data_IF_471992005602
#
_entry.id   IF_471992005602
#
_cell.length_a   1.000
_cell.length_b   1.000
_cell.length_c   1.000
_cell.angle_alpha   90.00
_cell.angle_beta   90.00
_cell.angle_gamma   90.00
#
_symmetry.space_group_name_H-M   'P 1'
#
loop_
_entity.id
_entity.type
_entity.pdbx_description
1 polymer ?
#
# COMPACT_ATOMS: atom_id res chain seq x y z
N UNK A 1 -19.66 -29.65 -23.61
CA UNK A 1 -19.29 -29.00 -22.00
C UNK A 1 -18.21 -27.82 -21.97
N UNK A 2 -18.20 -26.86 -22.38
CA UNK A 2 -17.50 -25.51 -22.16
C UNK A 2 -17.20 -24.84 -20.78
N UNK A 3 -15.82 -25.47 -20.32
CA UNK A 3 -15.91 -25.00 -19.11
C UNK A 3 -15.41 -23.16 -19.55
N UNK A 4 -16.19 -22.33 -18.62
CA UNK A 4 -15.98 -21.08 -18.69
C UNK A 4 -14.72 -20.63 -16.85
N UNK A 5 -13.63 -20.59 -18.01
CA UNK A 5 -12.81 -19.99 -16.83
C UNK A 5 -13.12 -18.72 -16.63
N UNK A 6 -13.50 -18.84 -14.80
CA UNK A 6 -13.79 -17.26 -14.10
C UNK A 6 -12.79 -16.56 -14.08
N UNK A 7 -12.76 -15.49 -14.93
CA UNK A 7 -11.34 -14.16 -14.07
C UNK A 7 -11.08 -13.77 -13.50
N UNK A 8 -10.90 -14.46 -12.15
CA UNK A 8 -11.24 -13.75 -10.86
C UNK A 8 -10.42 -12.31 -10.96
N UNK A 9 -10.68 -11.53 -11.08
CA UNK A 9 -10.01 -10.10 -11.25
C UNK A 9 -8.87 -10.04 -9.95
N UNK A 10 -7.45 -10.03 -10.63
CA UNK A 10 -6.58 -9.65 -10.02
C UNK A 10 -6.77 -8.19 -9.24
N UNK A 11 -7.28 -8.00 -8.79
CA UNK A 11 -7.40 -6.30 -8.26
C UNK A 11 -6.45 -6.74 -7.22
N UNK A 12 -4.66 -6.43 -7.47
CA UNK A 12 -3.58 -6.18 -6.90
C UNK A 12 -4.05 -5.05 -5.53
N UNK A 13 -4.71 -5.52 -5.19
CA UNK A 13 -5.10 -4.72 -3.66
C UNK A 13 -3.91 -4.99 -2.92
N UNK A 14 -3.02 -3.91 -2.89
CA UNK A 14 -1.59 -3.68 -1.85
C UNK A 14 -2.58 -4.05 -0.62
N UNK A 15 -1.58 -4.83 0.18
CA UNK A 15 -1.74 -5.41 1.50
C UNK A 15 -1.81 -3.64 2.31
N UNK A 16 -2.65 -3.57 2.72
CA UNK A 16 -2.96 -2.18 4.23
C UNK A 16 -1.62 -1.88 5.05
N UNK A 17 -0.90 -1.30 5.03
CA UNK A 17 0.15 -0.57 5.92
C UNK A 17 -0.11 -1.26 7.75
N UNK A 18 -1.34 -1.34 7.96
CA UNK A 18 -1.47 -2.33 9.00
C UNK A 18 -1.58 -3.84 8.79
N UNK A 19 -2.02 -4.45 8.22
CA UNK A 19 -1.99 -6.15 7.55
C UNK A 19 -0.51 -5.78 7.18
N UNK A 20 0.23 -4.75 6.73
CA UNK A 20 1.83 -5.30 6.28
C UNK A 20 2.52 -5.22 7.29
N UNK A 21 2.01 -4.39 8.42
CA UNK A 21 2.83 -4.37 9.85
C UNK A 21 2.40 -5.73 10.85
N UNK A 22 1.35 -6.52 10.45
CA UNK A 22 0.77 -7.01 11.10
C UNK A 22 1.46 -8.53 10.62
N UNK A 23 1.41 -8.69 9.53
CA UNK A 23 2.12 -9.82 8.87
C UNK A 23 3.89 -9.87 9.23
N UNK A 24 4.65 -8.93 8.92
CA UNK A 24 5.52 -8.90 9.95
C UNK A 24 6.46 -9.14 11.33
N UNK A 25 4.95 -8.50 11.97
CA UNK A 25 5.17 -8.76 13.33
C UNK A 25 5.44 -10.63 13.78
N UNK A 26 4.37 -11.03 12.82
CA UNK A 26 4.18 -12.45 13.32
C UNK A 26 5.27 -13.45 12.49
N UNK A 27 5.42 -13.48 11.51
CA UNK A 27 6.52 -13.84 10.82
C UNK A 27 8.32 -12.97 10.95
N UNK A 28 8.43 -12.39 11.37
CA UNK A 28 9.68 -11.78 12.13
C UNK A 28 10.02 -11.70 13.45
N UNK A 29 8.82 -11.77 13.88
CA UNK A 29 8.80 -11.44 15.01
C UNK A 29 10.43 -11.83 16.26
N UNK A 30 10.31 -13.22 16.30
CA UNK A 30 11.52 -14.03 16.40
C UNK A 30 12.65 -13.60 16.46
N UNK A 31 12.86 -12.97 14.75
CA UNK A 31 14.07 -13.34 14.12
C UNK A 31 14.36 -11.84 14.24
N UNK A 32 13.57 -10.93 14.83
CA UNK A 32 13.66 -9.18 15.29
C UNK A 32 14.76 -9.25 16.64
N UNK A 33 13.57 -10.28 17.35
CA UNK A 33 14.11 -10.48 18.72
C UNK A 33 15.63 -11.11 18.99
N UNK A 34 15.78 -11.60 17.81
CA UNK A 34 17.26 -12.62 18.06
C UNK A 34 18.05 -11.85 17.52
N UNK A 35 17.71 -11.26 16.39
CA UNK A 35 19.55 -10.87 15.53
C UNK A 35 18.91 -8.97 15.43
N UNK A 36 18.52 -8.49 15.79
CA UNK A 36 17.87 -7.43 15.75
C UNK A 36 17.42 -6.09 17.07
N UNK A 37 17.67 -6.49 18.09
CA UNK A 37 17.41 -6.30 19.52
C UNK A 37 18.21 -4.75 19.49
N UNK A 38 17.51 -3.72 19.23
CA UNK A 38 17.89 -2.28 19.76
C UNK A 38 17.94 -1.48 18.36
N UNK A 39 17.88 -2.11 17.75
CA UNK A 39 17.73 -1.41 16.53
C UNK A 39 16.42 -0.45 15.98
N UNK A 40 16.69 0.71 15.94
CA UNK A 40 15.44 1.99 16.15
C UNK A 40 14.35 1.27 14.81
N UNK A 41 13.26 1.71 14.84
CA UNK A 41 12.12 1.61 14.41
C UNK A 41 11.85 2.79 13.05
N UNK A 42 12.69 3.96 13.23
CA UNK A 42 12.78 4.62 12.51
C UNK A 42 13.54 4.47 11.19
N UNK A 43 13.01 4.95 10.20
CA UNK A 43 14.08 4.68 8.89
C UNK A 43 14.26 3.74 8.18
N UNK A 44 13.17 2.92 8.66
CA UNK A 44 13.40 1.16 7.85
C UNK A 44 14.08 0.53 8.79
N UNK A 45 14.96 0.95 10.03
CA UNK A 45 15.79 0.62 10.66
C UNK A 45 15.72 -1.23 10.75
N UNK A 46 14.73 -1.52 11.78
CA UNK A 46 14.44 -3.20 11.71
C UNK A 46 14.39 -3.72 10.10
N UNK A 47 13.81 -3.62 9.12
CA UNK A 47 14.14 -4.05 7.97
C UNK A 47 15.07 -3.85 7.43
N UNK A 48 16.19 -2.91 7.33
CA UNK A 48 17.39 -3.37 7.05
C UNK A 48 18.27 -4.19 8.14
N UNK A 49 17.93 -4.15 9.02
CA UNK A 49 18.94 -5.23 10.18
C UNK A 49 18.13 -6.42 9.36
N UNK A 50 16.99 -7.06 9.32
CA UNK A 50 16.57 -8.23 9.03
C UNK A 50 17.44 -8.32 7.16
N UNK A 51 17.18 -7.51 6.62
CA UNK A 51 18.18 -7.84 5.28
C UNK A 51 19.63 -8.27 5.51
N UNK A 52 20.14 -7.44 6.72
CA UNK A 52 21.57 -8.01 6.76
C UNK A 52 22.13 -8.87 7.30
N UNK A 53 20.88 -9.72 7.77
CA UNK A 53 21.00 -11.18 8.86
C UNK A 53 19.88 -11.95 7.82
N UNK A 54 19.89 -11.84 6.19
CA UNK A 54 18.95 -12.50 5.47
C UNK A 54 19.45 -14.14 5.85
N UNK A 55 20.81 -14.06 6.01
CA UNK A 55 21.12 -15.92 6.01
C UNK A 55 20.93 -16.58 7.27
N UNK A 56 20.57 -15.58 8.21
CA UNK A 56 19.80 -16.25 9.85
C UNK A 56 19.25 -16.14 10.26
N UNK A 57 17.94 -15.04 9.44
CA UNK A 57 16.72 -15.47 9.69
C UNK A 57 15.96 -16.46 9.30
N UNK A 58 14.50 -16.26 9.67
CA UNK A 58 13.80 -17.43 8.99
C UNK A 58 13.70 -17.41 7.62
N UNK A 59 13.17 -18.16 6.79
CA UNK A 59 13.01 -18.26 5.61
C UNK A 59 11.66 -17.23 5.53
N UNK A 60 10.41 -17.99 6.08
CA UNK A 60 9.51 -17.14 6.08
C UNK A 60 9.73 -16.48 6.92
N UNK A 61 10.02 -15.29 7.52
CA UNK A 61 10.45 -13.80 7.33
C UNK A 61 10.80 -12.97 6.28
N UNK A 62 11.53 -13.72 5.48
CA UNK A 62 12.42 -13.01 4.47
C UNK A 62 11.83 -12.96 3.38
N UNK A 63 10.72 -14.31 3.29
CA UNK A 63 9.43 -13.86 2.07
C UNK A 63 8.75 -13.14 2.37
N UNK A 64 8.21 -12.61 3.72
CA UNK A 64 6.91 -11.79 3.42
C UNK A 64 7.95 -10.45 3.98
N UNK A 65 9.03 -10.31 3.97
CA UNK A 65 9.81 -9.51 4.08
C UNK A 65 9.80 -8.75 2.45
N UNK A 66 9.96 -9.83 1.97
CA UNK A 66 10.18 -8.93 0.39
C UNK A 66 8.66 -9.16 -0.01
N UNK A 67 7.76 -9.22 0.36
CA UNK A 67 6.83 -9.57 -0.09
C UNK A 67 5.67 -8.06 0.46
N UNK A 68 5.93 -7.93 1.40
CA UNK A 68 5.24 -6.80 1.79
C UNK A 68 6.00 -5.59 1.62
N UNK A 69 7.35 -5.40 1.11
CA UNK A 69 8.44 -4.08 0.74
C UNK A 69 7.38 -4.00 -0.74
N UNK A 70 7.31 -5.48 -1.34
CA UNK A 70 6.93 -5.07 -2.96
C UNK A 70 5.51 -4.48 -3.12
N UNK A 71 4.65 -4.83 -1.39
CA UNK A 71 3.06 -4.11 -2.01
C UNK A 71 3.36 -2.78 -1.16
N UNK A 72 3.67 -2.33 -0.54
CA UNK A 72 4.02 -1.24 -0.20
C UNK A 72 4.47 -0.60 -1.12
N UNK A 73 5.71 -0.63 -2.01
CA UNK A 73 6.31 0.19 -3.27
C UNK A 73 5.15 0.15 -4.17
N UNK A 74 4.19 -0.86 -4.56
CA UNK A 74 3.19 -0.72 -5.67
C UNK A 74 2.19 0.45 -5.02
N UNK A 75 1.84 0.18 -3.63
CA UNK A 75 0.82 1.35 -2.80
C UNK A 75 1.31 2.90 -3.13
N UNK A 76 2.74 2.92 -2.36
CA UNK A 76 3.22 4.21 -2.81
C UNK A 76 3.09 4.98 -4.16
N UNK A 77 3.33 4.10 -4.84
CA UNK A 77 3.48 4.46 -6.65
C UNK A 77 1.97 4.44 -6.90
N UNK A 78 1.17 3.90 -6.57
CA UNK A 78 -0.72 4.21 -6.86
C UNK A 78 -1.02 5.56 -6.09
N UNK A 79 -0.54 6.22 -5.02
CA UNK A 79 -1.17 6.85 -4.46
C UNK A 79 -0.32 8.19 -4.74
N UNK A 80 0.78 7.88 -5.36
CA UNK A 80 1.51 9.63 -6.45
C UNK A 80 1.06 9.88 -7.36
N UNK A 81 0.03 8.66 -7.77
CA UNK A 81 -0.91 8.84 -9.23
C UNK A 81 -1.95 9.45 -9.39
N UNK A 82 -2.24 9.33 -8.15
CA UNK A 82 -4.41 9.59 -7.75
C UNK A 82 -4.74 11.24 -8.28
N UNK A 83 -3.71 11.89 -7.93
CA UNK A 83 -4.10 13.42 -8.26
C UNK A 83 -4.13 13.76 -9.61
N UNK A 84 -2.82 13.18 -10.67
CA UNK A 84 -3.10 13.30 -11.77
C UNK A 84 -3.94 12.35 -12.38
N UNK A 85 -4.42 11.50 -11.93
CA UNK A 85 -5.68 10.58 -12.52
C UNK A 85 -7.16 10.86 -12.25
N UNK A 86 -7.05 11.53 -11.00
CA UNK A 86 -8.61 12.64 -10.77
C UNK A 86 -8.46 14.18 -10.92
N UNK A 87 -7.46 14.51 -11.79
CA UNK A 87 -7.56 16.13 -12.15
C UNK A 87 -8.94 16.47 -12.70
N UNK A 88 -9.35 15.75 -13.84
CA UNK A 88 -10.85 16.35 -14.20
C UNK A 88 -11.64 16.02 -13.33
N UNK A 89 -11.75 15.42 -12.64
CA UNK A 89 -12.69 15.52 -11.26
C UNK A 89 -12.80 15.83 -10.73
N UNK A 90 -11.69 16.49 -9.70
CA UNK A 90 -10.88 17.60 -9.01
C UNK A 90 -12.05 18.82 -9.53
N UNK A 91 -11.02 18.97 -11.02
CA UNK A 91 -11.76 20.37 -11.08
C UNK A 91 -13.38 20.64 -11.77
N UNK A 92 -14.27 19.05 -11.45
CA UNK A 92 -15.54 19.68 -11.51
C UNK A 92 -16.16 19.62 -10.40
N UNK A 93 -15.96 18.89 -9.35
CA UNK A 93 -16.23 18.41 -8.61
C UNK A 93 -15.70 19.15 -7.22
N UNK A 94 -14.34 19.67 -7.19
CA UNK A 94 -13.90 20.14 -6.13
C UNK A 94 -13.71 21.39 -5.96
N UNK A 95 -14.13 22.06 -6.55
CA UNK A 95 -14.39 23.49 -6.79
C UNK A 95 -14.29 24.45 -4.95
N UNK A 96 -12.94 25.24 -5.44
CA UNK A 96 -12.89 25.88 -4.28
C UNK A 96 -12.62 25.45 -3.13
N UNK A 97 -12.12 24.05 -3.04
CA UNK A 97 -11.19 23.32 -2.43
C UNK A 97 -10.00 24.08 -1.97
N UNK A 98 -9.52 24.07 -0.93
CA UNK A 98 -7.65 24.85 -0.61
C UNK A 98 -6.65 23.75 -1.31
N UNK A 99 -5.82 24.41 -2.03
CA UNK A 99 -4.96 23.58 -2.71
C UNK A 99 -3.86 23.27 -1.86
N UNK A 100 -4.00 21.67 -2.08
CA UNK A 100 -3.03 20.69 -1.40
C UNK A 100 -3.74 19.05 -0.94
N UNK A 101 -2.30 18.27 -1.57
CA UNK A 101 -3.25 17.03 -1.75
C UNK A 101 -4.02 16.45 -0.71
N UNK A 102 -4.04 16.79 0.69
CA UNK A 102 -4.88 16.15 1.39
C UNK A 102 -6.35 16.95 1.50
N UNK A 103 -6.38 18.45 1.53
CA UNK A 103 -8.34 18.46 0.91
C UNK A 103 -8.42 18.07 0.09
N UNK A 104 -8.08 18.37 -1.43
CA UNK A 104 -7.89 17.65 -2.54
C UNK A 104 -8.47 16.20 -2.81
N UNK A 105 -7.83 15.34 -1.90
CA UNK A 105 -8.06 13.55 -1.61
C UNK A 105 -9.32 13.35 -0.88
N UNK A 106 -9.48 14.59 0.61
CA UNK A 106 -10.66 14.48 1.15
C UNK A 106 -12.26 14.60 0.32
N UNK A 107 -11.98 15.65 -0.24
CA UNK A 107 -12.81 16.00 -1.59
C UNK A 107 -13.46 15.03 -2.77
N UNK A 108 -12.20 14.41 -3.10
CA UNK A 108 -12.80 13.12 -3.99
C UNK A 108 -12.83 12.58 -2.95
N UNK A 109 -12.49 12.01 -2.16
CA UNK A 109 -13.33 10.78 -1.04
C UNK A 109 -14.44 10.45 -0.92
N UNK A 110 -14.99 12.21 -0.66
CA UNK A 110 -16.80 12.46 -0.17
C UNK A 110 -17.16 12.26 -1.54
N UNK A 111 -16.96 12.85 -2.71
CA UNK A 111 -17.60 13.00 -4.19
C UNK A 111 -17.44 11.32 -4.92
N UNK A 112 -16.97 10.13 -3.99
CA UNK A 112 -16.93 8.99 -4.53
C UNK A 112 -17.84 8.46 -5.61
N UNK A 113 -18.94 8.47 -5.41
CA UNK A 113 -20.40 8.74 -6.42
C UNK A 113 -20.47 9.19 -7.82
N UNK A 114 -19.66 10.45 -7.58
CA UNK A 114 -19.82 11.53 -8.56
C UNK A 114 -18.67 11.99 -9.67
N UNK A 115 -17.15 11.06 -9.29
CA UNK A 115 -16.29 10.77 -9.88
C UNK A 115 -15.76 10.16 -10.90
N UNK A 116 -15.19 9.85 -12.06
CA UNK A 116 -15.19 8.94 -12.63
C UNK A 116 -14.50 7.49 -12.04
N UNK A 117 -15.08 6.44 -12.96
CA UNK A 117 -14.50 5.25 -12.57
C UNK A 117 -13.38 5.00 -12.77
N UNK A 118 -12.66 5.94 -13.03
CA UNK A 118 -11.09 6.01 -13.95
C UNK A 118 -10.05 6.66 -12.32
N UNK A 119 -11.09 7.63 -11.82
CA UNK A 119 -10.39 8.36 -10.73
C UNK A 119 -10.69 7.17 -9.36
N UNK A 120 -11.56 6.43 -8.74
CA UNK A 120 -12.37 5.51 -8.46
C UNK A 120 -11.03 4.76 -8.21
N UNK A 121 -11.06 4.02 -9.06
CA UNK A 121 -10.35 3.04 -8.71
C UNK A 121 -8.36 3.30 -8.47
N UNK A 122 -8.19 4.46 -8.99
CA UNK A 122 -6.81 4.83 -8.43
C UNK A 122 -6.76 5.34 -7.00
N UNK A 123 -8.26 5.74 -6.33
CA UNK A 123 -8.54 5.85 -5.11
C UNK A 123 -8.09 4.46 -4.83
N UNK A 124 -8.84 3.60 -4.87
CA UNK A 124 -8.91 2.02 -4.37
C UNK A 124 -7.35 1.74 -4.40
N UNK A 125 -7.11 1.62 -5.57
CA UNK A 125 -5.38 1.18 -5.82
C UNK A 125 -4.06 1.71 -4.72
N UNK A 126 -4.86 2.93 -4.52
CA UNK A 126 -4.04 3.71 -3.48
C UNK A 126 -4.33 2.99 -1.93
N UNK A 127 -5.33 2.75 -1.89
CA UNK A 127 -6.07 1.80 -0.81
C UNK A 127 -6.41 3.03 0.20
N UNK A 128 -7.00 3.95 -0.17
CA UNK A 128 -7.88 4.79 0.43
C UNK A 128 -9.46 4.51 0.76
N UNK A 129 -9.92 3.48 0.52
CA UNK A 129 -11.00 3.10 0.39
C UNK A 129 -10.89 1.54 0.67
#
# INVERSE_FOLDING_TARGET
MLAAASAVGAEAATVSFADAMAILSRDCGKDVGKYCKGVPLANNGIGNCLMQNQAKVSPVCIQSLAAVRASIAERLAAQAEVLKVCRGDAARRCQGVVQGDAHLLDCLLKAANTVSKKCNAAITNAGWR
#
